data_IF_728153948427
#
_entry.id   IF_728153948427
#
_cell.length_a   1.000
_cell.length_b   1.000
_cell.length_c   1.000
_cell.angle_alpha   90.00
_cell.angle_beta   90.00
_cell.angle_gamma   90.00
#
_symmetry.space_group_name_H-M   'P 1'
#
loop_
_entity.id
_entity.type
_entity.pdbx_description
1 polymer ?
#
# COMPACT_ATOMS: atom_id res chain seq x y z
N UNK A 1 32.65 29.71 1.10
CA UNK A 1 31.81 28.93 1.90
C UNK A 1 30.73 28.75 1.76
N UNK A 2 31.04 26.93 1.15
CA UNK A 2 29.65 26.32 0.89
C UNK A 2 28.54 25.68 1.65
N UNK A 3 27.72 26.26 1.93
CA UNK A 3 26.58 25.21 2.58
C UNK A 3 25.56 24.61 1.25
N UNK A 4 25.89 23.20 1.30
CA UNK A 4 25.10 22.37 0.27
C UNK A 4 24.02 22.31 0.98
N UNK A 5 22.63 23.31 -0.03
CA UNK A 5 21.60 22.45 0.32
C UNK A 5 21.36 21.10 -0.11
N UNK A 6 21.14 20.14 0.71
CA UNK A 6 20.38 18.84 0.75
C UNK A 6 19.46 18.69 0.53
N UNK A 7 18.73 19.18 -0.76
CA UNK A 7 17.20 18.97 -1.02
C UNK A 7 16.84 17.22 -0.58
N UNK A 8 16.35 17.68 0.53
CA UNK A 8 15.64 16.46 0.89
C UNK A 8 14.67 16.12 -0.10
N UNK A 9 14.53 14.81 -0.27
CA UNK A 9 13.89 14.46 -1.18
C UNK A 9 12.56 13.98 0.37
N UNK A 10 11.22 15.15 0.20
CA UNK A 10 10.18 14.32 0.77
C UNK A 10 9.44 13.75 0.13
N UNK A 11 9.81 12.45 0.95
CA UNK A 11 8.88 11.26 0.60
C UNK A 11 7.68 11.51 1.17
N UNK A 12 6.33 11.69 -0.40
CA UNK A 12 4.89 11.60 -0.10
C UNK A 12 4.42 10.60 0.21
N UNK A 13 4.14 10.49 1.13
CA UNK A 13 3.21 9.28 2.16
C UNK A 13 1.79 9.93 1.71
N UNK A 14 1.50 10.96 1.25
CA UNK A 14 -0.12 11.07 1.02
C UNK A 14 -0.74 10.35 -0.03
N UNK A 15 0.11 9.53 -0.70
CA UNK A 15 -1.02 8.32 -1.19
C UNK A 15 -1.14 6.96 -0.85
N UNK A 16 -0.50 7.03 0.45
CA UNK A 16 -0.59 5.74 1.46
C UNK A 16 -2.38 5.70 1.83
N UNK A 17 -2.97 4.24 1.50
CA UNK A 17 -4.73 3.95 2.57
C UNK A 17 -4.53 2.81 3.49
N UNK A 18 -5.13 2.80 3.96
CA UNK A 18 -5.44 1.20 4.47
C UNK A 18 -6.47 0.81 3.99
N UNK A 19 -6.35 -0.72 3.81
CA UNK A 19 -7.29 -1.71 3.07
C UNK A 19 -7.93 -2.68 4.06
N UNK A 20 -9.02 -2.88 4.22
CA UNK A 20 -10.17 -3.72 4.88
C UNK A 20 -10.46 -4.31 4.03
N UNK A 21 -10.87 -5.61 4.48
CA UNK A 21 -12.11 -7.00 4.25
C UNK A 21 -12.62 -7.52 5.11
N UNK A 22 -13.77 -7.56 4.89
CA UNK A 22 -14.79 -8.48 5.82
C UNK A 22 -14.32 -10.12 5.41
N UNK A 23 -14.02 -10.92 6.30
CA UNK A 23 -14.27 -12.35 6.01
C UNK A 23 -15.01 -12.97 5.94
N UNK A 24 -15.35 -14.20 5.22
CA UNK A 24 -16.23 -14.93 4.95
C UNK A 24 -16.76 -15.56 6.46
N UNK A 25 -16.13 -15.96 7.16
CA UNK A 25 -16.19 -16.44 8.54
C UNK A 25 -16.36 -15.59 9.63
N UNK A 26 -17.75 -15.58 9.84
CA UNK A 26 -18.19 -14.70 11.36
C UNK A 26 -17.59 -15.76 12.57
N UNK A 27 -17.26 -16.75 12.61
CA UNK A 27 -16.94 -17.31 13.77
C UNK A 27 -15.62 -16.82 14.50
N UNK A 28 -14.62 -16.54 13.11
CA UNK A 28 -13.61 -16.50 13.35
C UNK A 28 -13.51 -14.99 13.42
N UNK A 29 -14.03 -14.12 13.16
CA UNK A 29 -14.72 -12.99 13.51
C UNK A 29 -13.73 -11.60 12.91
N UNK A 30 -12.89 -12.12 12.17
CA UNK A 30 -11.71 -11.24 12.09
C UNK A 30 -11.94 -10.21 11.12
N UNK A 31 -11.32 -8.79 10.29
CA UNK A 31 -11.33 -8.10 9.71
C UNK A 31 -9.76 -8.77 8.57
N UNK A 32 -9.56 -8.43 7.75
CA UNK A 32 -8.89 -8.76 6.84
C UNK A 32 -8.51 -7.27 7.15
N UNK A 33 -7.02 -6.82 7.06
CA UNK A 33 -5.93 -5.94 7.10
C UNK A 33 -4.89 -5.97 6.17
N UNK A 34 -4.64 -4.70 5.81
CA UNK A 34 -3.23 -4.01 5.04
C UNK A 34 -3.05 -3.13 5.00
N UNK A 35 -2.25 -2.37 3.90
CA UNK A 35 -1.93 -0.67 3.24
C UNK A 35 -1.96 -1.31 2.15
N UNK A 36 -2.45 0.26 1.27
CA UNK A 36 -2.56 -0.20 0.25
C UNK A 36 -1.80 1.78 -0.56
N UNK A 37 -1.95 1.47 -1.59
CA UNK A 37 -0.78 2.52 -2.37
C UNK A 37 -1.69 3.82 -3.57
N UNK A 38 -2.27 4.77 -3.49
CA UNK A 38 -2.55 5.09 -4.80
C UNK A 38 -2.36 5.26 -6.03
N UNK A 39 -2.45 4.86 -6.83
CA UNK A 39 -1.90 4.73 -8.31
C UNK A 39 -2.27 5.79 -9.16
N UNK A 40 -3.43 5.72 -9.30
CA UNK A 40 -4.63 6.79 -9.69
C UNK A 40 -5.71 7.85 -9.01
N UNK A 41 -6.24 8.39 -9.29
CA UNK A 41 -7.89 9.24 -8.78
C UNK A 41 -8.43 7.78 -8.24
N UNK A 42 -9.01 7.55 -7.38
CA UNK A 42 -9.99 5.87 -6.70
C UNK A 42 -9.30 4.49 -7.14
N UNK A 43 -8.18 4.00 -7.70
CA UNK A 43 -6.80 3.15 -7.43
C UNK A 43 -5.82 2.77 -7.22
N UNK A 44 -6.12 1.52 -6.62
CA UNK A 44 -5.04 1.62 -4.99
C UNK A 44 -4.28 0.33 -5.30
N UNK A 45 -3.33 0.09 -5.07
CA UNK A 45 -2.47 -1.20 -4.95
C UNK A 45 -2.31 -1.49 -4.21
N UNK A 46 -2.62 -3.28 -3.48
CA UNK A 46 -2.46 -3.93 -2.66
C UNK A 46 -1.99 -5.31 -2.68
N UNK A 47 -1.22 -5.59 -1.71
CA UNK A 47 -0.98 -7.38 -1.86
C UNK A 47 -1.65 -8.37 -2.04
N UNK A 48 -1.95 -9.41 -2.76
CA UNK A 48 -3.11 -10.28 -3.30
C UNK A 48 -3.54 -10.99 -1.38
N UNK A 49 -2.81 -11.51 -0.86
CA UNK A 49 -3.40 -11.64 0.51
C UNK A 49 -3.54 -11.09 1.31
N UNK A 50 -3.70 -9.71 1.22
CA UNK A 50 -4.43 -8.99 2.04
C UNK A 50 -6.20 -8.90 2.05
N UNK A 51 -6.03 -10.13 1.03
CA UNK A 51 -7.79 -10.19 0.27
C UNK A 51 -8.05 -11.25 0.58
N UNK A 52 -7.47 -12.37 1.51
CA UNK A 52 -7.48 -13.47 1.24
C UNK A 52 -8.86 -13.74 2.42
N UNK A 53 -9.28 -14.81 2.12
CA UNK A 53 -10.63 -14.75 3.33
C UNK A 53 -11.69 -14.37 3.17
N UNK A 54 -11.99 -13.42 1.90
CA UNK A 54 -13.03 -12.19 1.73
C UNK A 54 -14.72 -13.17 1.52
N UNK A 55 -15.29 -12.60 1.97
CA UNK A 55 -16.90 -13.44 1.61
C UNK A 55 -17.30 -13.79 0.83
N UNK A 56 -16.63 -12.77 -0.38
CA UNK A 56 -17.36 -12.85 -1.96
C UNK A 56 -16.28 -12.40 -3.27
N UNK A 57 -15.73 -12.29 -4.00
CA UNK A 57 -15.14 -11.52 -5.08
C UNK A 57 -16.80 -10.75 -5.51
N UNK A 58 -17.06 -9.48 -5.21
CA UNK A 58 -18.06 -9.13 -6.02
C UNK A 58 -19.25 -8.44 -5.20
N UNK A 59 -19.13 -8.37 -3.93
CA UNK A 59 -19.81 -7.49 -2.83
C UNK A 59 -19.70 -6.26 -2.69
N UNK A 60 -20.02 -5.07 -2.84
CA UNK A 60 -19.58 -3.61 -2.57
C UNK A 60 -18.56 -3.43 -1.69
N UNK A 61 -19.29 -3.80 0.01
CA UNK A 61 -18.99 -3.73 0.95
C UNK A 61 -17.83 -4.76 1.77
N UNK A 62 -17.25 -6.02 0.81
CA UNK A 62 -16.08 -6.89 0.87
C UNK A 62 -15.18 -6.32 1.47
N UNK A 63 -14.69 -4.92 0.40
CA UNK A 63 -13.78 -4.79 0.70
C UNK A 63 -13.66 -2.63 1.03
N UNK A 64 -13.07 -2.24 1.98
CA UNK A 64 -12.81 -0.67 2.01
C UNK A 64 -11.48 -0.48 2.63
N UNK A 65 -11.51 0.80 2.04
CA UNK A 65 -10.20 1.65 1.81
C UNK A 65 -10.56 2.66 2.95
N UNK A 66 -9.60 3.36 3.55
CA UNK A 66 -9.49 4.74 4.24
C UNK A 66 -7.95 5.25 4.08
N UNK A 67 -8.17 6.69 4.63
CA UNK A 67 -7.23 7.33 4.39
C UNK A 67 -6.65 7.53 5.72
N UNK A 68 -5.32 7.62 6.49
CA UNK A 68 -4.74 8.37 7.21
C UNK A 68 -5.65 9.27 7.49
N UNK A 69 -5.67 9.32 9.23
CA UNK A 69 -6.14 10.73 9.44
C UNK A 69 -7.50 11.27 8.76
N UNK A 70 -8.59 10.87 8.33
CA UNK A 70 -9.76 10.99 7.58
C UNK A 70 -11.16 10.37 8.35
N UNK A 71 -10.98 10.53 10.10
CA UNK A 71 -11.72 9.94 10.71
C UNK A 71 -12.37 9.33 10.11
N UNK A 72 -11.69 7.71 10.18
CA UNK A 72 -12.37 6.27 10.69
C UNK A 72 -13.13 5.52 8.92
N UNK A 73 -13.79 6.94 8.02
CA UNK A 73 -14.23 6.26 7.27
C UNK A 73 -13.87 5.57 6.29
N UNK A 74 -14.61 4.58 5.73
CA UNK A 74 -14.05 3.34 5.22
C UNK A 74 -15.23 3.94 3.73
N UNK A 75 -14.04 3.94 2.71
CA UNK A 75 -15.04 3.73 1.52
C UNK A 75 -15.07 2.48 0.58
N UNK A 76 -16.32 2.09 0.15
CA UNK A 76 -16.36 0.91 -0.68
C UNK A 76 -15.77 0.85 -1.69
N UNK A 77 -14.83 -0.49 -2.09
CA UNK A 77 -14.62 -0.69 -3.35
C UNK A 77 -14.55 -1.69 -3.41
N UNK A 78 -13.79 -2.23 -5.22
CA UNK A 78 -13.83 -3.66 -5.57
C UNK A 78 -12.78 -3.91 -5.99
N UNK A 79 -12.62 -5.03 -6.48
CA UNK A 79 -11.35 -6.04 -6.96
C UNK A 79 -11.24 -5.68 -8.13
N UNK A 80 -10.45 -5.17 -9.09
CA UNK A 80 -10.56 -4.78 -10.61
C UNK A 80 -9.24 -5.67 -10.74
N UNK A 81 -8.20 -5.80 -10.32
CA UNK A 81 -7.41 -6.91 -10.84
C UNK A 81 -6.59 -7.73 -9.64
N UNK A 82 -6.22 -9.10 -9.63
CA UNK A 82 -5.36 -10.04 -8.53
C UNK A 82 -4.69 -10.82 -9.16
N UNK A 83 -3.14 -10.94 -8.88
CA UNK A 83 -2.49 -11.93 -9.00
C UNK A 83 -1.49 -12.57 -8.17
N UNK A 84 -2.01 -13.87 -7.99
CA UNK A 84 -1.25 -14.43 -6.15
C UNK A 84 -0.74 -15.53 -6.72
N UNK A 85 0.95 -15.45 -6.85
CA UNK A 85 1.32 -16.78 -7.38
C UNK A 85 3.25 -16.63 -6.68
N UNK A 86 3.76 -17.73 -6.80
CA UNK A 86 5.00 -17.61 -6.87
C UNK A 86 5.90 -16.21 -6.99
N UNK A 87 5.67 -15.38 -7.77
CA UNK A 87 6.45 -14.79 -8.62
C UNK A 87 5.63 -13.08 -8.20
N UNK A 88 4.41 -12.97 -8.23
CA UNK A 88 3.18 -12.21 -7.86
C UNK A 88 2.59 -12.22 -6.59
N UNK A 89 2.48 -10.62 -5.77
CA UNK A 89 1.41 -11.02 -4.25
C UNK A 89 0.44 -9.62 -4.75
N UNK A 90 -0.10 -9.61 -5.64
CA UNK A 90 -0.74 -7.86 -5.89
C UNK A 90 -1.83 -8.05 -6.41
N UNK A 91 -2.63 -6.69 -5.69
CA UNK A 91 -3.82 -6.86 -6.61
C UNK A 91 -4.45 -4.80 -6.74
N UNK A 92 -5.19 -5.17 -7.66
CA UNK A 92 -5.42 -3.34 -7.55
C UNK A 92 -7.48 -4.36 -7.04
N UNK A 93 -7.54 -2.18 -6.52
CA UNK A 93 -8.69 -2.26 -5.89
C UNK A 93 -9.25 -0.45 -6.42
N UNK A 94 -10.55 -0.62 -6.86
CA UNK A 94 -11.05 0.78 -7.58
C UNK A 94 -12.20 0.83 -6.17
N UNK A 95 -11.84 2.00 -5.61
CA UNK A 95 -12.93 3.21 -4.90
C UNK A 95 -14.13 3.30 -5.58
N UNK A 96 -15.31 2.43 -5.10
CA UNK A 96 -16.53 2.93 -5.73
C UNK A 96 -17.65 3.40 -5.60
N UNK A 97 -17.82 3.49 -4.64
CA UNK A 97 -18.88 4.12 -3.92
C UNK A 97 -18.77 5.50 -3.20
N UNK A 98 -19.15 6.47 -4.14
CA UNK A 98 -18.81 8.33 -3.75
C UNK A 98 -19.93 9.22 -3.93
N UNK A 99 -20.10 8.93 -2.36
CA UNK A 99 -21.15 10.04 -2.33
C UNK A 99 -21.10 11.11 -2.53
N UNK A 100 -21.75 11.92 -2.99
CA UNK A 100 -21.75 13.03 -3.93
C UNK A 100 -21.46 14.51 -2.99
N UNK A 101 -22.19 13.97 -1.55
CA UNK A 101 -22.04 14.95 -0.27
C UNK A 101 -20.79 14.86 0.48
N UNK A 102 -20.20 13.87 0.14
CA UNK A 102 -19.15 13.39 0.71
C UNK A 102 -17.75 12.77 -0.26
N UNK A 103 -17.07 13.21 -1.29
CA UNK A 103 -17.05 12.18 -2.60
C UNK A 103 -15.43 11.84 -1.38
N UNK A 104 -14.39 10.91 -2.29
CA UNK A 104 -13.26 10.43 -1.96
C UNK A 104 -12.19 11.69 -1.85
N UNK A 105 -11.44 12.31 -1.09
CA UNK A 105 -10.53 13.44 -1.46
C UNK A 105 -9.56 12.43 -2.17
N UNK A 106 -9.33 12.95 -3.25
CA UNK A 106 -8.02 12.44 -3.86
C UNK A 106 -7.08 13.44 -3.90
N UNK A 107 -5.79 12.59 -3.21
CA UNK A 107 -4.59 13.53 -2.47
C UNK A 107 -3.71 14.32 -4.13
N UNK A 108 -3.58 15.38 -3.64
CA UNK A 108 -2.79 16.17 -4.72
C UNK A 108 -1.67 15.72 -5.73
N UNK A 109 -1.11 14.65 -4.78
CA UNK A 109 -0.11 13.63 -5.19
C UNK A 109 -0.86 12.98 -6.32
N UNK A 110 -2.17 12.53 -6.70
CA UNK A 110 -2.31 11.68 -7.30
C UNK A 110 -3.21 12.47 -8.64
N UNK A 111 -3.90 13.87 -8.25
CA UNK A 111 -4.15 14.88 -9.14
C UNK A 111 -3.20 15.67 -10.38
N UNK A 112 -2.09 15.86 -9.48
CA UNK A 112 -1.07 16.47 -10.42
C UNK A 112 0.03 15.65 -10.92
N UNK A 113 0.02 14.66 -11.68
CA UNK A 113 1.04 14.03 -11.97
C UNK A 113 2.25 14.57 -12.51
N UNK A 114 1.75 15.85 -13.99
CA UNK A 114 3.06 16.23 -14.32
C UNK A 114 3.77 17.24 -13.44
N UNK A 115 3.38 17.69 -13.05
CA UNK A 115 4.36 18.58 -11.82
C UNK A 115 5.28 17.97 -11.14
N UNK A 116 4.86 16.48 -11.09
CA UNK A 116 5.52 15.62 -10.44
C UNK A 116 6.80 14.73 -10.34
N UNK A 117 8.17 14.43 -10.00
CA UNK A 117 8.57 13.26 -10.46
C UNK A 117 7.91 11.69 -10.80
N UNK A 118 8.20 11.31 -11.60
CA UNK A 118 7.34 9.60 -11.77
C UNK A 118 7.81 8.97 -10.81
N UNK A 119 7.06 8.44 -10.26
CA UNK A 119 7.33 7.07 -9.84
C UNK A 119 7.75 5.91 -10.66
N UNK A 120 8.89 5.40 -9.98
CA UNK A 120 9.53 4.30 -10.69
C UNK A 120 9.83 2.96 -9.86
N UNK A 121 9.25 1.67 -10.43
CA UNK A 121 9.63 0.64 -9.91
C UNK A 121 10.57 -0.20 -10.69
N UNK A 122 11.50 -1.02 -9.77
CA UNK A 122 12.90 -1.80 -10.29
C UNK A 122 13.89 -2.01 -9.52
N UNK A 123 14.97 -2.54 -9.69
CA UNK A 123 15.29 -3.62 -8.49
C UNK A 123 16.34 -2.43 -8.64
N UNK A 124 16.78 -2.17 -7.44
CA UNK A 124 18.41 -1.95 -6.78
C UNK A 124 19.65 -2.74 -7.37
N UNK A 125 20.06 -2.35 -8.40
CA UNK A 125 21.42 -2.95 -8.89
C UNK A 125 22.65 -2.28 -8.66
N UNK A 126 23.98 -3.05 -7.68
CA UNK A 126 25.01 -2.15 -7.32
C UNK A 126 25.14 -2.73 -6.11
N UNK A 127 26.22 -2.25 -5.76
CA UNK A 127 27.02 -2.70 -4.48
C UNK A 127 26.92 -1.79 -3.32
N UNK A 128 26.41 -0.25 -3.43
CA UNK A 128 26.19 0.81 -2.29
C UNK A 128 24.96 0.58 -1.97
N UNK A 129 25.18 0.63 -0.62
CA UNK A 129 24.18 0.95 0.59
C UNK A 129 23.24 1.81 -0.31
N UNK A 130 21.37 1.71 -0.18
CA UNK A 130 20.81 2.58 -0.32
C UNK A 130 19.72 2.68 0.62
N UNK A 131 19.94 4.69 0.79
CA UNK A 131 18.84 4.86 1.91
C UNK A 131 17.46 4.33 1.40
N UNK A 132 16.87 4.02 2.21
CA UNK A 132 15.29 3.59 2.03
C UNK A 132 14.56 3.88 3.14
N UNK A 133 13.09 4.09 2.59
CA UNK A 133 12.12 4.43 3.49
C UNK A 133 10.97 3.73 3.62
N UNK A 134 10.74 2.89 4.42
CA UNK A 134 9.63 2.49 4.50
C UNK A 134 8.18 2.65 5.37
N UNK A 135 6.87 2.38 4.66
CA UNK A 135 5.88 3.13 4.94
C UNK A 135 4.29 2.49 4.66
N UNK A 136 4.04 2.00 5.91
CA UNK A 136 2.86 1.37 6.08
C UNK A 136 1.87 1.18 7.33
N UNK A 137 1.25 0.32 7.75
CA UNK A 137 0.80 -0.08 8.35
C UNK A 137 1.16 -1.58 9.36
N UNK A 138 2.27 -1.46 10.15
CA UNK A 138 2.33 -2.67 10.54
C UNK A 138 1.06 -3.50 11.47
N UNK A 139 1.52 -5.00 11.17
CA UNK A 139 0.45 -5.56 11.99
C UNK A 139 0.57 -5.83 13.73
N UNK A 140 2.15 -5.41 13.70
CA UNK A 140 2.46 -5.59 15.33
C UNK A 140 2.00 -4.51 16.06
N UNK A 141 1.68 -3.00 15.48
CA UNK A 141 1.10 -1.91 16.36
C UNK A 141 -0.44 -1.89 15.95
N UNK A 142 -0.78 -3.18 16.59
CA UNK A 142 -2.33 -2.29 16.82
C UNK A 142 -2.77 -1.55 18.47
N UNK A 143 -3.20 -0.45 18.35
CA UNK A 143 -3.15 0.24 19.88
C UNK A 143 -4.10 -0.31 20.17
N UNK A 144 -3.50 -0.66 21.57
CA UNK A 144 -4.80 -1.77 22.49
C UNK A 144 -5.85 -1.46 23.10
N UNK A 145 -5.81 -0.02 22.99
CA UNK A 145 -7.22 0.37 23.66
C UNK A 145 -7.92 0.76 22.94
N UNK A 146 -7.85 0.96 21.27
CA UNK A 146 -8.49 1.75 20.12
C UNK A 146 -8.80 0.65 18.66
N UNK A 147 -7.14 -0.08 18.69
CA UNK A 147 -7.26 -1.08 17.94
C UNK A 147 -7.21 -0.26 16.23
N UNK A 148 -6.91 0.84 16.60
CA UNK A 148 -6.35 1.49 15.87
C UNK A 148 -4.78 1.10 14.96
N UNK A 149 -4.28 1.67 13.48
CA UNK A 149 -3.01 1.07 13.54
C UNK A 149 -2.96 2.77 12.48
N UNK A 150 -1.67 2.91 13.43
CA UNK A 150 -1.05 4.22 13.21
C UNK A 150 0.19 4.25 12.08
N UNK A 151 -0.02 5.52 11.42
CA UNK A 151 0.92 5.14 10.66
C UNK A 151 2.46 5.22 10.72
N UNK A 152 3.22 4.58 10.45
CA UNK A 152 4.37 4.17 10.65
C UNK A 152 5.54 4.43 9.37
N UNK A 153 6.32 5.03 9.43
CA UNK A 153 7.87 5.41 8.75
C UNK A 153 8.91 5.08 9.02
N UNK A 154 9.40 3.94 9.01
CA UNK A 154 11.28 3.37 9.15
C UNK A 154 12.08 3.73 8.12
N UNK A 155 13.31 4.59 8.86
CA UNK A 155 14.12 5.30 7.52
C UNK A 155 15.58 3.97 7.99
N UNK A 156 15.83 3.70 6.87
CA UNK A 156 16.70 2.40 7.40
C UNK A 156 17.97 2.96 5.81
N UNK A 157 18.74 1.60 5.87
CA UNK A 157 19.70 1.43 4.72
C UNK A 157 19.06 0.05 4.16
N UNK A 158 19.34 -0.80 2.54
CA UNK A 158 18.90 -1.78 2.77
C UNK A 158 20.56 -2.28 2.51
N UNK A 159 21.12 -3.19 3.31
CA UNK A 159 22.64 -3.35 3.41
C UNK A 159 22.39 -5.18 2.40
N UNK A 160 23.65 -5.39 1.88
CA UNK A 160 23.62 -6.22 0.94
C UNK A 160 23.01 -7.71 1.13
N UNK A 161 22.40 -7.98 -0.05
CA UNK A 161 22.02 -9.56 0.16
C UNK A 161 23.34 -10.09 -0.99
N UNK A 162 23.75 -11.00 -0.38
CA UNK A 162 24.96 -11.75 -1.13
C UNK A 162 23.54 -12.62 -2.44
N UNK A 163 23.69 -12.76 -3.45
CA UNK A 163 22.77 -13.35 -4.29
C UNK A 163 23.99 -14.37 -5.24
N UNK A 164 23.39 -15.37 -4.72
CA UNK A 164 24.34 -17.00 -5.28
C UNK A 164 22.75 -16.78 -6.67
N UNK A 165 23.79 -16.74 -8.08
CA UNK A 165 23.75 -17.25 -9.32
C UNK A 165 22.79 -18.68 -9.20
N UNK A 166 21.52 -18.99 -9.71
CA UNK A 166 21.29 -20.47 -10.08
C UNK A 166 22.57 -20.72 -11.06
N UNK A 167 23.58 -21.31 -11.03
CA UNK A 167 24.31 -21.89 -12.39
C UNK A 167 22.93 -22.92 -12.79
N UNK A 168 22.64 -22.45 -14.18
CA UNK A 168 22.53 -23.84 -14.67
C UNK A 168 23.32 -24.79 -15.23
N UNK A 169 22.69 -26.01 -14.50
CA UNK A 169 23.33 -27.46 -14.62
C UNK A 169 22.25 -27.51 -16.45
N UNK A 170 22.79 -27.43 -17.67
CA UNK A 170 22.42 -28.31 -18.18
C UNK A 170 22.98 -29.87 -18.25
N UNK A 171 21.92 -31.19 -18.15
CA UNK A 171 21.79 -32.22 -18.30
C UNK A 171 21.22 -32.32 -19.46
#
# INVERSE_FOLDING_TARGET
MWAGDLGGFVVEFDRRVQVRVRLADPDVGGRGFGSGYLLAPRLVLTAAHVLDGMAALGRPDTVTVSRPNAGEREFPATVVWRRKDALVDAALVEIVDIDDEHPWPNPESVGNLPARPPQRFGHLIGTRPHPVTLAGFPRMQKDPDDGARLDEQVTGRVPRAPVPWPTATRS
#
